data_IF_708718826760
#
_entry.id   IF_708718826760
#
_cell.length_a   1.000
_cell.length_b   1.000
_cell.length_c   1.000
_cell.angle_alpha   90.00
_cell.angle_beta   90.00
_cell.angle_gamma   90.00
#
_symmetry.space_group_name_H-M   'P 1'
#
loop_
_entity.id
_entity.type
_entity.pdbx_description
1 polymer ?
#
# COMPACT_ATOMS: atom_id res chain seq x y z
N UNK A 1 -4.88 10.36 -2.53
CA UNK A 1 -5.95 10.17 -1.99
C UNK A 1 -6.91 10.18 -2.74
N UNK A 2 -7.98 9.45 -2.76
CA UNK A 2 -8.91 8.91 -3.45
C UNK A 2 -10.12 9.25 -3.01
N UNK A 3 -11.15 9.24 -3.95
CA UNK A 3 -12.81 9.34 -3.59
C UNK A 3 -13.07 7.52 -3.37
N UNK A 4 -14.50 7.40 -2.33
CA UNK A 4 -15.01 6.46 -2.06
C UNK A 4 -15.83 5.77 -3.72
N UNK A 5 -16.32 6.55 -4.35
CA UNK A 5 -16.69 6.07 -5.71
C UNK A 5 -15.74 5.85 -6.60
N UNK A 6 -14.76 5.77 -6.41
CA UNK A 6 -13.70 5.48 -7.56
C UNK A 6 -13.04 4.21 -6.54
N UNK A 7 -13.40 3.63 -5.94
CA UNK A 7 -12.99 2.22 -5.07
C UNK A 7 -13.83 0.94 -5.21
N UNK A 8 -13.79 -0.18 -5.58
CA UNK A 8 -14.50 -1.60 -5.84
C UNK A 8 -14.27 -1.94 -4.14
N UNK A 9 -14.92 -1.97 -3.15
CA UNK A 9 -14.57 -3.08 -2.16
C UNK A 9 -13.99 -4.31 -2.72
N UNK A 10 -13.63 -5.40 -1.76
CA UNK A 10 -13.59 -6.56 -2.11
C UNK A 10 -13.30 -7.04 -0.80
N UNK A 11 -13.66 -8.31 -0.55
CA UNK A 11 -13.75 -8.73 0.46
C UNK A 11 -12.69 -9.39 1.21
N UNK A 12 -10.72 -9.23 0.75
CA UNK A 12 -9.91 -9.78 0.62
C UNK A 12 -9.44 -8.46 2.35
N UNK A 13 -8.80 -8.96 2.93
CA UNK A 13 -7.96 -8.41 3.95
C UNK A 13 -6.34 -7.97 3.55
N UNK A 14 -5.49 -7.08 3.53
CA UNK A 14 -4.36 -7.33 3.51
C UNK A 14 -3.25 -6.68 4.85
N UNK A 15 -2.95 -7.53 5.67
CA UNK A 15 -2.60 -7.39 7.10
C UNK A 15 -1.05 -6.99 6.94
N UNK A 16 -1.06 -5.55 6.27
CA UNK A 16 0.52 -5.11 6.54
C UNK A 16 0.37 -4.06 7.38
N UNK A 17 1.45 -4.40 8.44
CA UNK A 17 1.75 -3.46 9.52
C UNK A 17 2.64 -2.06 8.92
N UNK A 18 1.89 -1.33 8.21
CA UNK A 18 2.26 0.19 7.61
C UNK A 18 2.27 1.00 8.52
N UNK A 19 3.55 1.69 8.72
CA UNK A 19 3.69 2.74 9.60
C UNK A 19 2.91 4.40 9.44
N UNK A 20 1.67 4.03 10.08
CA UNK A 20 0.60 5.39 9.78
C UNK A 20 1.13 6.86 9.97
N UNK A 21 2.72 6.76 10.67
CA UNK A 21 2.77 8.27 10.86
C UNK A 21 3.66 8.56 9.68
N UNK A 22 3.77 7.83 8.93
CA UNK A 22 4.66 7.71 7.41
C UNK A 22 3.60 7.69 6.46
N UNK A 23 2.37 7.50 6.61
CA UNK A 23 1.66 7.52 5.82
C UNK A 23 0.22 8.30 5.80
N UNK A 24 0.55 9.79 5.96
CA UNK A 24 -0.71 10.50 6.51
C UNK A 24 -0.81 11.60 5.16
N UNK A 25 -1.73 12.98 5.44
CA UNK A 25 -1.71 13.65 5.00
C UNK A 25 -0.57 14.79 4.97
N UNK A 26 0.75 14.31 5.52
CA UNK A 26 1.17 15.48 5.47
C UNK A 26 2.34 15.03 5.02
N UNK A 27 2.22 13.84 4.82
CA UNK A 27 3.40 13.16 3.90
C UNK A 27 3.00 13.63 2.33
N UNK A 28 2.41 14.05 1.55
CA UNK A 28 2.12 14.38 0.78
C UNK A 28 2.50 16.41 0.43
N UNK A 29 2.32 16.77 1.69
CA UNK A 29 3.01 18.19 1.47
C UNK A 29 4.31 18.51 0.81
N UNK A 30 5.10 17.33 1.03
CA UNK A 30 6.40 17.28 1.11
C UNK A 30 6.75 16.05 -0.20
N UNK A 31 7.41 16.25 -1.47
CA UNK A 31 7.81 15.52 -2.18
C UNK A 31 8.85 14.42 -1.42
N UNK A 32 9.74 15.44 -0.52
CA UNK A 32 11.20 14.49 -0.08
C UNK A 32 10.03 13.42 0.75
N UNK A 33 9.04 13.44 1.99
CA UNK A 33 8.39 12.89 2.44
C UNK A 33 7.56 11.88 1.83
N UNK A 34 7.42 12.07 0.94
CA UNK A 34 6.22 10.79 0.08
C UNK A 34 7.34 9.55 -0.85
N UNK A 35 8.58 10.22 -1.34
CA UNK A 35 9.20 9.76 -1.38
C UNK A 35 9.82 8.52 -0.34
N UNK A 36 10.18 8.91 0.89
CA UNK A 36 10.12 8.13 1.61
C UNK A 36 9.24 7.06 2.21
N UNK A 37 7.74 7.66 2.44
CA UNK A 37 6.88 6.66 2.47
C UNK A 37 6.75 5.56 1.46
N UNK A 38 7.01 6.15 0.47
CA UNK A 38 6.80 5.03 -0.70
C UNK A 38 7.65 4.36 -0.69
N UNK A 39 9.34 4.10 -0.23
CA UNK A 39 10.19 3.25 -0.22
C UNK A 39 10.35 2.31 0.91
N UNK A 40 9.34 2.62 2.29
CA UNK A 40 9.42 1.98 3.27
C UNK A 40 8.03 0.89 3.21
N UNK A 41 7.09 1.70 2.10
CA UNK A 41 5.72 0.78 1.67
C UNK A 41 6.53 -0.44 0.94
N UNK A 42 6.92 -0.43 -0.20
CA UNK A 42 7.71 -1.01 -1.19
C UNK A 42 8.85 -2.36 -0.47
N UNK A 43 9.31 -2.19 0.09
CA UNK A 43 10.29 -2.80 1.15
C UNK A 43 9.34 -3.76 2.05
N UNK A 44 8.49 -3.27 2.41
CA UNK A 44 7.15 -3.67 3.18
C UNK A 44 6.39 -5.14 2.34
N UNK A 45 5.95 -4.48 1.59
CA UNK A 45 5.37 -5.21 0.45
C UNK A 45 6.30 -6.20 -0.35
N UNK A 46 7.51 -6.35 -1.01
CA UNK A 46 7.99 -7.38 -1.15
C UNK A 46 8.67 -8.22 -0.13
N UNK A 47 9.12 -7.53 1.57
CA UNK A 47 8.98 -9.25 2.22
C UNK A 47 8.15 -9.83 2.17
N UNK A 48 6.18 -9.14 2.15
CA UNK A 48 5.53 -10.00 2.23
C UNK A 48 5.07 -10.61 1.08
N UNK A 49 5.27 -10.72 -0.23
CA UNK A 49 5.73 -11.12 -1.29
C UNK A 49 6.47 -12.28 -0.86
N UNK A 50 7.44 -11.94 -0.37
CA UNK A 50 8.47 -13.83 -0.80
C UNK A 50 7.68 -14.45 0.56
N UNK A 51 7.15 -14.27 1.32
CA UNK A 51 6.55 -15.39 2.11
C UNK A 51 5.09 -16.04 2.10
N UNK A 52 4.55 -15.28 0.50
CA UNK A 52 3.79 -16.19 -0.20
C UNK A 52 2.35 -15.61 0.67
N UNK A 53 2.16 -14.79 1.90
CA UNK A 53 0.87 -14.55 1.98
C UNK A 53 0.13 -13.24 0.84
N UNK A 54 -0.94 -13.27 0.48
CA UNK A 54 -1.82 -12.48 0.19
C UNK A 54 -1.81 -12.21 -1.26
N UNK A 55 -1.61 -13.54 -1.92
CA UNK A 55 -1.43 -13.91 -3.00
C UNK A 55 -1.94 -13.45 -3.97
N UNK A 56 -3.48 -12.79 -3.88
CA UNK A 56 -4.63 -12.38 -4.89
C UNK A 56 -4.19 -10.98 -4.66
N UNK A 57 -3.47 -10.23 -3.67
CA UNK A 57 -3.33 -8.73 -4.09
C UNK A 57 -2.15 -8.74 -4.56
N UNK A 58 -0.89 -9.62 -4.85
CA UNK A 58 -0.05 -9.27 -5.44
C UNK A 58 0.10 -10.05 -7.22
N UNK A 59 -1.34 -10.83 -7.54
CA UNK A 59 -1.45 -11.27 -8.39
C UNK A 59 -2.06 -9.59 -9.45
N UNK A 60 -1.42 -9.92 -11.05
CA UNK A 60 -2.17 -8.57 -11.61
C UNK A 60 -3.61 -9.01 -12.20
N UNK A 61 -4.08 -7.88 -11.84
CA UNK A 61 -5.72 -7.91 -12.57
C UNK A 61 -5.92 -7.86 -13.71
N UNK A 62 -6.45 -8.98 -14.27
CA UNK A 62 -6.78 -9.54 -16.07
C UNK A 62 -7.86 -8.81 -16.25
N UNK A 63 -7.71 -7.51 -16.99
CA UNK A 63 -9.18 -7.00 -17.72
C UNK A 63 -8.26 -6.76 -19.70
#
# INVERSE_FOLDING_TARGET
>A
VYNYNHLMPTRYSVDVNLDKSAVNKDAFRDPALKRKARRDVKAKFEERYKTGKNKWFFQKLRF
#
